data_IF_494930414058
#
_entry.id   IF_494930414058
#
_cell.length_a   1.000
_cell.length_b   1.000
_cell.length_c   1.000
_cell.angle_alpha   90.00
_cell.angle_beta   90.00
_cell.angle_gamma   90.00
#
_symmetry.space_group_name_H-M   'P 1'
#
loop_
_entity.id
_entity.type
_entity.pdbx_description
1 polymer ?
#
# COMPACT_ATOMS: atom_id res chain seq x y z
N UNK A 1 -6.09 10.09 21.91
CA UNK A 1 -5.67 8.67 21.14
C UNK A 1 -6.67 7.40 20.50
N UNK A 2 -6.35 7.63 18.72
CA UNK A 2 -7.27 6.55 18.26
C UNK A 2 -6.75 4.83 18.63
N UNK A 3 -7.91 4.14 19.03
CA UNK A 3 -7.90 2.99 19.53
C UNK A 3 -7.96 2.07 18.15
N UNK A 4 -6.90 1.34 17.99
CA UNK A 4 -6.95 0.37 16.52
C UNK A 4 -7.30 -0.55 17.17
N UNK A 5 -8.30 -1.19 16.40
CA UNK A 5 -8.74 -2.83 17.35
C UNK A 5 -7.45 -3.84 16.38
N UNK A 6 -7.25 -4.95 17.36
CA UNK A 6 -6.08 -6.07 17.26
C UNK A 6 -6.91 -7.04 15.73
N UNK A 7 -6.54 -7.14 15.04
CA UNK A 7 -6.87 -8.20 13.48
C UNK A 7 -6.02 -9.59 14.33
N UNK A 8 -6.50 -10.27 14.39
CA UNK A 8 -5.63 -11.52 14.04
C UNK A 8 -5.30 -11.92 12.64
N UNK A 9 -4.28 -12.76 12.19
CA UNK A 9 -3.25 -12.92 11.40
C UNK A 9 -4.75 -13.79 9.97
N UNK A 10 -4.98 -14.42 10.63
CA UNK A 10 -6.42 -14.87 9.94
C UNK A 10 -7.68 -14.01 8.89
N UNK A 11 -7.65 -13.22 10.21
CA UNK A 11 -8.26 -11.85 9.06
C UNK A 11 -7.87 -10.76 8.36
N UNK A 12 -6.00 -10.63 8.31
CA UNK A 12 -5.52 -9.85 7.60
C UNK A 12 -5.50 -11.17 6.70
N UNK A 13 -5.27 -11.94 6.74
CA UNK A 13 -5.10 -12.81 5.13
C UNK A 13 -6.50 -13.28 4.52
N UNK A 14 -7.60 -12.94 5.19
CA UNK A 14 -9.06 -13.05 4.54
C UNK A 14 -9.03 -11.59 3.97
N UNK A 15 -8.79 -10.72 4.09
CA UNK A 15 -9.08 -9.20 3.99
C UNK A 15 -7.77 -9.11 2.16
N UNK A 16 -7.11 -9.69 2.60
CA UNK A 16 -5.62 -9.94 0.89
C UNK A 16 -6.05 -10.70 -0.27
N UNK A 17 -7.46 -11.50 0.37
CA UNK A 17 -7.75 -12.75 -0.57
C UNK A 17 -8.68 -12.01 -1.14
N UNK A 18 -9.64 -11.12 -0.24
CA UNK A 18 -10.92 -10.27 -0.50
C UNK A 18 -10.43 -9.63 -1.66
N UNK A 19 -9.29 -8.77 -1.30
CA UNK A 19 -9.05 -7.27 -1.83
C UNK A 19 -8.35 -8.24 -3.69
N UNK A 20 -7.68 -9.43 -3.79
CA UNK A 20 -7.20 -10.12 -5.05
C UNK A 20 -8.15 -10.71 -5.84
N UNK A 21 -9.44 -11.16 -5.32
CA UNK A 21 -10.91 -11.61 -5.52
C UNK A 21 -11.24 -10.66 -6.52
N UNK A 22 -11.61 -9.18 -5.34
CA UNK A 22 -12.23 -7.73 -5.96
C UNK A 22 -11.63 -7.45 -7.23
N UNK A 23 -10.12 -7.17 -7.30
CA UNK A 23 -9.21 -6.77 -8.35
C UNK A 23 -9.03 -7.92 -9.53
N UNK A 24 -9.56 -9.35 -9.35
CA UNK A 24 -9.56 -10.26 -10.06
C UNK A 24 -10.93 -10.62 -11.23
N UNK A 25 -11.86 -10.10 -10.28
CA UNK A 25 -13.32 -9.43 -11.01
C UNK A 25 -14.02 -8.49 -11.54
N UNK A 26 -12.84 -7.49 -11.77
CA UNK A 26 -12.50 -6.35 -12.18
C UNK A 26 -11.79 -6.40 -13.55
N UNK A 27 -10.70 -7.28 -14.00
CA UNK A 27 -9.58 -7.01 -14.27
C UNK A 27 -9.37 -8.46 -14.78
N UNK A 28 -7.65 -8.98 -15.24
CA UNK A 28 -7.72 -10.31 -15.78
C UNK A 28 -7.03 -11.01 -14.33
N UNK A 29 -7.32 -12.67 -14.04
CA UNK A 29 -6.86 -12.77 -12.55
C UNK A 29 -5.22 -12.65 -12.87
N UNK A 30 -4.93 -12.70 -10.96
CA UNK A 30 -3.59 -12.88 -10.91
C UNK A 30 -3.42 -14.35 -10.78
N UNK A 31 -3.05 -14.89 -11.75
CA UNK A 31 -2.56 -16.35 -11.84
C UNK A 31 -1.34 -16.45 -10.87
N UNK A 32 -0.20 -16.10 -11.00
CA UNK A 32 1.26 -15.93 -10.43
C UNK A 32 1.71 -14.96 -9.65
N UNK A 33 2.86 -14.12 -9.23
CA UNK A 33 3.82 -13.53 -8.89
C UNK A 33 3.80 -12.81 -10.18
N UNK A 34 4.43 -12.03 -10.23
CA UNK A 34 4.03 -10.84 -9.29
C UNK A 34 2.66 -10.03 -9.36
N UNK A 35 2.50 -10.10 -7.84
CA UNK A 35 0.98 -9.42 -7.58
C UNK A 35 1.40 -7.75 -7.95
N UNK A 36 -0.28 -7.09 -9.03
CA UNK A 36 -0.17 -6.10 -9.41
C UNK A 36 -0.15 -5.15 -8.35
N UNK A 37 0.54 -4.29 -7.61
CA UNK A 37 0.25 -3.60 -5.89
C UNK A 37 -0.03 -2.18 -6.84
N UNK A 38 1.01 -1.70 -7.26
CA UNK A 38 0.38 -0.23 -8.36
C UNK A 38 -1.07 -0.67 -9.03
N UNK A 39 -1.12 -1.13 -10.03
CA UNK A 39 -2.48 -1.50 -10.34
C UNK A 39 -3.51 -1.90 -9.18
N UNK A 40 -3.06 -2.56 -8.41
CA UNK A 40 -4.62 -2.73 -7.09
C UNK A 40 -4.45 -1.31 -6.46
N UNK A 41 -3.74 -0.45 -6.10
CA UNK A 41 -3.71 0.92 -5.52
C UNK A 41 -4.03 2.02 -6.28
N UNK A 42 -4.20 2.37 -7.80
CA UNK A 42 -4.33 2.80 -8.54
C UNK A 42 -5.29 2.79 -9.60
N UNK A 43 -5.92 1.83 -9.95
CA UNK A 43 -6.77 1.56 -10.79
C UNK A 43 -7.97 0.89 -9.94
N UNK A 44 -7.92 -0.54 -8.87
CA UNK A 44 -8.98 -0.37 -8.24
C UNK A 44 -9.21 0.01 -6.78
N UNK A 45 -8.34 1.00 -6.35
CA UNK A 45 -8.19 1.27 -4.98
C UNK A 45 -8.79 3.18 -5.23
N UNK A 46 -8.63 3.45 -6.60
CA UNK A 46 -8.05 4.48 -7.04
C UNK A 46 -7.79 5.75 -5.92
N UNK A 47 -6.51 5.16 -5.83
CA UNK A 47 -5.45 6.14 -4.47
C UNK A 47 -4.82 6.16 -5.80
N UNK A 48 -4.05 8.10 -5.60
CA UNK A 48 -2.63 8.34 -5.99
C UNK A 48 -1.83 7.54 -5.80
N UNK A 49 -0.61 7.80 -6.11
CA UNK A 49 0.97 7.07 -5.61
C UNK A 49 1.62 8.16 -5.90
N UNK A 50 2.70 8.81 -5.15
CA UNK A 50 3.62 9.72 -5.02
C UNK A 50 4.78 9.22 -4.59
N UNK A 51 5.86 9.50 -5.08
CA UNK A 51 7.34 9.13 -4.83
C UNK A 51 7.75 10.60 -3.94
N UNK A 52 7.91 10.56 -2.64
CA UNK A 52 8.37 11.80 -1.95
C UNK A 52 9.40 11.57 -0.95
N UNK A 53 10.14 13.04 -0.70
CA UNK A 53 11.21 12.41 0.43
C UNK A 53 10.48 12.97 1.70
N UNK A 54 10.43 11.56 2.35
CA UNK A 54 9.41 11.41 3.90
C UNK A 54 10.03 12.15 4.54
N UNK A 55 11.50 12.02 5.05
CA UNK A 55 11.99 12.61 6.14
C UNK A 55 12.26 14.37 5.87
N UNK A 56 12.11 14.56 4.57
CA UNK A 56 11.47 15.88 4.72
C UNK A 56 10.10 16.65 4.87
N UNK A 57 8.98 15.64 4.59
CA UNK A 57 7.67 15.72 4.57
C UNK A 57 7.57 15.75 6.45
N UNK A 58 8.13 14.64 6.54
CA UNK A 58 7.76 14.16 8.05
C UNK A 58 8.82 14.24 8.94
N UNK A 59 9.72 15.24 9.43
CA UNK A 59 11.14 15.04 9.80
C UNK A 59 11.20 14.19 11.21
N UNK A 60 11.78 13.94 11.51
CA UNK A 60 12.16 12.72 12.68
C UNK A 60 11.88 11.62 12.89
N UNK A 61 10.50 11.44 11.61
CA UNK A 61 9.71 10.06 11.49
C UNK A 61 10.32 9.29 10.81
N UNK A 62 11.45 7.89 10.99
CA UNK A 62 11.72 6.83 10.11
C UNK A 62 10.65 6.01 9.35
N UNK A 63 10.61 7.00 8.43
CA UNK A 63 8.87 5.93 7.51
C UNK A 63 9.44 5.59 6.03
N UNK A 64 9.11 4.93 5.81
CA UNK A 64 9.58 4.54 4.13
C UNK A 64 7.95 4.77 3.13
N UNK A 65 6.57 5.04 4.35
CA UNK A 65 5.31 5.15 2.92
C UNK A 65 4.60 6.04 4.10
N UNK A 66 3.59 6.37 3.84
CA UNK A 66 2.39 6.89 4.49
C UNK A 66 1.51 6.80 3.54
N UNK A 67 -0.30 6.71 4.52
CA UNK A 67 -1.07 7.06 4.02
C UNK A 67 -1.49 8.61 4.26
N UNK A 68 -2.53 9.24 3.44
CA UNK A 68 -3.32 10.30 3.52
C UNK A 68 -4.81 9.96 3.18
N UNK A 69 -5.57 9.46 4.00
CA UNK A 69 -7.10 8.48 3.95
C UNK A 69 -7.50 10.22 3.50
N UNK A 70 -7.56 11.26 3.94
CA UNK A 70 -8.39 12.45 3.10
C UNK A 70 -7.93 12.71 2.13
N UNK A 71 -6.61 12.70 1.23
CA UNK A 71 -6.40 12.95 0.20
C UNK A 71 -6.44 11.43 -0.84
N UNK A 72 -6.86 10.93 -0.43
CA UNK A 72 -6.36 9.08 -0.67
C UNK A 72 -5.09 8.83 -1.53
N UNK A 73 -4.59 9.00 -1.05
CA UNK A 73 -2.82 8.99 -1.62
C UNK A 73 -2.32 8.32 -0.73
N UNK A 74 -1.05 7.87 -1.62
CA UNK A 74 -0.21 6.85 -0.70
C UNK A 74 1.29 7.68 -1.06
N UNK A 75 2.03 7.48 -0.42
CA UNK A 75 3.27 8.17 -0.56
C UNK A 75 4.23 7.08 -0.31
N UNK A 76 5.71 7.19 -0.87
CA UNK A 76 6.98 6.17 -0.81
C UNK A 76 7.74 6.92 -1.08
N UNK A 77 8.75 6.63 0.32
CA UNK A 77 9.89 7.57 0.19
C UNK A 77 10.94 7.26 -0.96
N UNK A 78 11.32 8.44 -1.73
CA UNK A 78 12.25 8.23 -3.12
C UNK A 78 13.31 7.21 -2.36
N UNK A 79 13.97 6.70 -1.84
CA UNK A 79 15.41 6.09 -1.12
C UNK A 79 14.67 4.62 -1.52
N UNK A 80 13.57 4.11 -1.76
CA UNK A 80 12.55 3.17 -2.42
C UNK A 80 12.70 2.83 -4.00
N UNK A 81 12.65 3.61 -4.46
CA UNK A 81 12.43 4.03 -6.20
C UNK A 81 13.06 3.12 -6.65
N UNK A 82 12.12 2.38 -7.37
CA UNK A 82 13.30 1.02 -8.28
C UNK A 82 13.74 1.47 -9.37
N UNK A 83 13.60 2.74 -10.03
CA UNK A 83 13.71 3.42 -11.28
C UNK A 83 15.25 3.75 -10.87
N UNK A 84 15.84 4.20 -9.89
CA UNK A 84 16.79 5.08 -9.11
C UNK A 84 17.46 3.56 -8.42
N UNK A 85 17.17 2.78 -7.33
CA UNK A 85 17.46 1.86 -6.99
C UNK A 85 17.29 -0.12 -6.94
N UNK A 86 17.34 -0.64 -8.38
CA UNK A 86 16.42 -1.63 -8.61
C UNK A 86 16.30 -2.76 -7.47
N UNK A 87 17.45 -2.52 -6.41
CA UNK A 87 17.25 -3.85 -5.59
C UNK A 87 16.49 -3.69 -4.54
N UNK A 88 15.56 -2.55 -4.34
CA UNK A 88 15.10 -1.83 -3.87
C UNK A 88 13.76 -2.48 -3.96
N UNK A 89 13.40 -2.94 -5.16
CA UNK A 89 11.59 -3.41 -5.92
C UNK A 89 11.05 -4.10 -5.09
N UNK A 90 11.60 -5.17 -3.97
CA UNK A 90 10.84 -5.85 -3.03
C UNK A 90 10.29 -4.90 -1.85
N UNK A 91 11.36 -4.16 -1.41
CA UNK A 91 10.64 -3.09 -0.22
C UNK A 91 9.58 -2.38 -0.98
N UNK A 92 9.76 -1.55 -2.03
CA UNK A 92 8.96 -0.81 -2.54
C UNK A 92 7.54 -1.35 -2.81
N UNK A 93 7.62 -2.82 -3.60
CA UNK A 93 6.42 -3.05 -3.53
C UNK A 93 5.59 -3.81 -2.28
N UNK A 94 6.48 -4.20 -0.88
CA UNK A 94 6.39 -4.54 0.15
C UNK A 94 5.78 -3.15 0.67
N UNK A 95 5.86 -1.91 0.43
CA UNK A 95 5.47 -0.82 1.84
C UNK A 95 4.30 -0.38 0.86
N UNK A 96 4.30 -0.75 -0.37
CA UNK A 96 2.97 -0.16 -1.31
C UNK A 96 1.75 -1.06 -0.55
N UNK A 97 1.87 -2.51 -0.51
CA UNK A 97 0.90 -3.36 -0.05
C UNK A 97 0.74 -3.56 1.23
N UNK A 98 1.65 -2.92 2.17
CA UNK A 98 1.66 -2.26 3.58
C UNK A 98 0.44 -1.57 3.87
N UNK A 99 0.84 -0.01 2.49
CA UNK A 99 -0.11 1.29 3.03
C UNK A 99 -1.47 0.57 2.24
N UNK A 100 -1.79 -0.31 1.61
CA UNK A 100 -2.84 -0.78 0.99
C UNK A 100 -3.72 -1.79 1.97
N UNK A 101 -3.28 -2.58 2.82
CA UNK A 101 -3.39 -2.79 4.19
C UNK A 101 -4.19 -1.98 4.65
N UNK A 102 -3.42 -0.32 4.83
CA UNK A 102 -3.99 0.45 6.02
C UNK A 102 -4.71 1.11 5.52
N UNK A 103 -4.96 1.06 4.20
CA UNK A 103 -6.23 1.55 3.55
C UNK A 103 -7.51 0.45 3.84
N UNK A 104 -7.24 -0.48 3.87
CA UNK A 104 -8.45 -1.49 3.69
C UNK A 104 -9.18 -1.56 5.27
N UNK A 105 -8.40 -1.58 6.09
CA UNK A 105 -8.30 -1.84 7.50
C UNK A 105 -8.85 -0.67 8.40
N UNK A 106 -8.48 0.80 7.86
CA UNK A 106 -8.05 1.96 8.92
C UNK A 106 -8.83 3.08 8.27
N UNK A 107 -8.95 3.17 7.36
CA UNK A 107 -9.49 4.28 6.39
C UNK A 107 -10.85 5.19 6.84
N UNK A 108 -11.69 4.16 8.03
CA UNK A 108 -12.81 4.61 8.64
C UNK A 108 -12.52 4.96 9.94
N UNK A 109 -11.45 4.84 10.46
CA UNK A 109 -11.49 5.42 11.85
C UNK A 109 -11.09 6.59 12.34
#
# INVERSE_FOLDING_TARGET
MIRVPYRSVRHIELLASRLLEEYCHAQEPVLEPPVPVEEILERHLRLALSLESLERLMPGHQVLGALDVSKREVLVDTSLDPEEFPDREGRYRFTLAHEIGHWRMHRSL
#
